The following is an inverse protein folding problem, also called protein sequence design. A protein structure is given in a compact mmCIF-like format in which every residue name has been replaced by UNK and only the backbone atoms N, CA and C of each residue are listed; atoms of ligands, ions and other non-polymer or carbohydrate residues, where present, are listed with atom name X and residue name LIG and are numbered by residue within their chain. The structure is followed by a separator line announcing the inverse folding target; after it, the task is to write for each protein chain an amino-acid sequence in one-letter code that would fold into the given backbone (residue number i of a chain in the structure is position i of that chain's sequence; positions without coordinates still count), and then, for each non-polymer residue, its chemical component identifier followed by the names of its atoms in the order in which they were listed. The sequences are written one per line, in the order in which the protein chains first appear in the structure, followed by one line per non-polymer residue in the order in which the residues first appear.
data_IF_450970079124
#
_entry.id   IF_450970079124
#
_cell.length_a   1.000
_cell.length_b   1.000
_cell.length_c   1.000
_cell.angle_alpha   90.00
_cell.angle_beta   90.00
_cell.angle_gamma   90.00
#
_symmetry.space_group_name_H-M   'P 1'
#
loop_
_entity.id
_entity.type
_entity.pdbx_description
1 polymer ?
#
# COMPACT_ATOMS: atom_id res chain seq x y z
N UNK A 1 -14.86 -3.27 2.96
CA UNK A 1 -15.32 -3.63 1.66
C UNK A 1 -13.93 -2.79 0.83
N UNK A 2 -13.69 -3.25 -0.44
CA UNK A 2 -12.35 -3.08 -1.11
C UNK A 2 -13.10 -1.98 -2.64
N UNK A 3 -12.21 -0.88 -3.08
CA UNK A 3 -12.68 -0.58 -4.35
C UNK A 3 -12.24 -1.03 -5.55
N UNK A 4 -12.99 -1.41 -6.28
CA UNK A 4 -12.19 -1.36 -7.87
C UNK A 4 -11.11 -0.58 -7.95
N UNK A 5 -9.98 -1.04 -9.18
CA UNK A 5 -8.94 -0.83 -9.48
C UNK A 5 -8.94 0.26 -10.38
N UNK A 6 -9.58 0.19 -11.23
CA UNK A 6 -10.01 1.50 -11.88
C UNK A 6 -10.69 2.47 -11.78
N UNK A 7 -11.90 2.55 -10.19
CA UNK A 7 -12.35 3.28 -9.10
C UNK A 7 -11.14 4.11 -8.58
N UNK A 8 -9.83 3.87 -8.21
CA UNK A 8 -9.00 3.72 -7.22
C UNK A 8 -8.28 4.09 -8.03
N UNK A 9 -7.88 4.14 -9.32
CA UNK A 9 -6.73 5.04 -10.29
C UNK A 9 -7.21 6.29 -10.30
N UNK A 10 -8.46 6.05 -10.81
CA UNK A 10 -9.34 7.59 -11.17
C UNK A 10 -9.68 8.61 -10.15
N UNK A 11 -9.86 8.16 -8.44
CA UNK A 11 -10.08 9.06 -7.63
C UNK A 11 -8.53 9.21 -6.99
N UNK A 12 -7.58 8.15 -6.98
CA UNK A 12 -6.16 8.29 -6.50
C UNK A 12 -5.99 9.57 -7.39
N UNK A 13 -5.68 9.39 -8.79
CA UNK A 13 -5.44 10.38 -9.78
C UNK A 13 -5.93 11.88 -9.14
N UNK A 14 -7.43 11.84 -8.71
CA UNK A 14 -7.83 13.70 -8.88
C UNK A 14 -7.62 14.10 -7.33
N UNK A 15 -7.41 13.23 -6.58
CA UNK A 15 -7.11 13.26 -5.12
C UNK A 15 -5.35 13.79 -5.11
N UNK A 16 -4.53 13.46 -6.01
CA UNK A 16 -3.02 13.73 -5.87
C UNK A 16 -3.07 15.37 -6.78
N UNK A 17 -4.44 15.45 -7.76
CA UNK A 17 -4.28 16.37 -8.40
C UNK A 17 -4.43 17.95 -7.45
N UNK A 18 -5.72 17.54 -6.40
CA UNK A 18 -6.65 18.49 -5.37
C UNK A 18 -5.18 18.91 -4.52
N UNK A 19 -4.47 17.49 -4.39
CA UNK A 19 -3.31 18.10 -3.58
C UNK A 19 -1.81 18.53 -3.82
N UNK A 20 -1.98 19.01 -5.23
CA UNK A 20 -0.88 19.37 -5.42
C UNK A 20 0.17 18.15 -5.92
N UNK A 21 0.44 16.89 -5.57
CA UNK A 21 1.02 16.12 -5.09
C UNK A 21 1.57 15.01 -6.60
N UNK A 22 2.69 15.40 -6.89
CA UNK A 22 3.37 14.92 -8.34
C UNK A 22 3.82 13.38 -7.94
N UNK A 23 3.60 12.22 -8.50
CA UNK A 23 4.26 10.52 -8.28
C UNK A 23 5.52 10.97 -9.38
N UNK A 24 6.88 11.27 -8.18
CA UNK A 24 7.84 10.34 -9.60
C UNK A 24 7.78 9.21 -9.36
N UNK A 25 7.70 8.48 -11.07
CA UNK A 25 7.71 6.95 -11.21
C UNK A 25 9.18 6.29 -10.90
N UNK A 26 9.88 7.44 -10.57
CA UNK A 26 11.56 6.79 -10.17
C UNK A 26 11.56 6.35 -8.91
N UNK A 27 11.03 7.12 -8.27
CA UNK A 27 10.70 6.59 -7.06
C UNK A 27 9.94 5.47 -6.26
N UNK A 28 8.81 5.26 -7.41
CA UNK A 28 8.14 3.52 -7.30
C UNK A 28 8.99 2.52 -7.98
N UNK A 29 10.30 2.82 -8.29
CA UNK A 29 11.05 1.59 -8.65
C UNK A 29 11.73 1.22 -7.28
N UNK A 30 11.69 -0.45 -6.91
CA UNK A 30 12.75 -1.01 -6.46
C UNK A 30 13.76 -1.97 -6.89
N UNK A 31 14.67 -1.86 -7.10
CA UNK A 31 15.28 -2.52 -8.21
C UNK A 31 15.13 -2.69 -9.92
N UNK A 32 14.57 -3.64 -10.34
CA UNK A 32 14.25 -3.22 -11.88
C UNK A 32 12.88 -3.25 -11.78
N UNK A 33 11.84 -3.32 -11.01
CA UNK A 33 10.27 -3.45 -10.93
C UNK A 33 9.71 -2.29 -9.89
N UNK A 34 8.51 -2.05 -10.87
CA UNK A 34 7.84 -0.70 -10.67
C UNK A 34 6.52 -1.78 -9.31
N UNK A 35 6.24 -0.83 -8.20
CA UNK A 35 5.35 -0.86 -6.98
C UNK A 35 4.42 -0.46 -7.75
N UNK A 36 3.03 -2.00 -7.90
CA UNK A 36 2.01 -1.46 -7.86
C UNK A 36 1.31 -1.07 -6.69
N UNK A 37 0.76 0.39 -6.81
CA UNK A 37 0.47 1.20 -5.73
C UNK A 37 -1.05 1.06 -5.14
N UNK A 38 -1.83 0.35 -6.27
CA UNK A 38 -3.05 -0.60 -6.21
C UNK A 38 -2.49 -1.83 -4.87
N UNK A 39 -2.21 -2.40 -5.27
CA UNK A 39 -2.02 -4.01 -4.75
C UNK A 39 -1.29 -3.67 -3.35
N UNK A 40 -0.34 -2.70 -3.20
CA UNK A 40 0.34 -2.18 -1.97
C UNK A 40 -1.00 -1.45 -0.78
N UNK A 41 -1.84 -0.50 -1.42
CA UNK A 41 -2.84 -0.58 -0.50
C UNK A 41 -3.83 -1.17 -0.33
N UNK A 42 -3.88 -2.39 -1.15
CA UNK A 42 -5.35 -3.26 -1.15
C UNK A 42 -4.16 -4.76 -0.04
N UNK A 43 -3.37 -4.63 0.28
CA UNK A 43 -2.18 -5.70 1.08
C UNK A 43 -2.67 -5.03 2.67
N UNK A 44 -2.06 -3.70 2.57
CA UNK A 44 -1.83 -3.18 3.80
C UNK A 44 -3.77 -2.93 4.17
N UNK A 45 -4.65 -2.44 3.44
CA UNK A 45 -5.92 -2.61 3.72
C UNK A 45 -6.05 -3.80 4.48
N UNK A 46 -6.28 -5.26 4.05
CA UNK A 46 -6.72 -6.28 4.46
C UNK A 46 -6.12 -6.57 5.46
N UNK A 47 -4.26 -6.16 5.92
CA UNK A 47 -4.37 -6.76 7.41
C UNK A 47 -4.17 -5.43 8.23
N UNK A 48 -5.25 -4.41 8.01
CA UNK A 48 -5.65 -3.69 9.28
C UNK A 48 -5.84 -1.97 8.86
N UNK A 49 -4.72 -1.69 7.94
CA UNK A 49 -4.30 -0.36 7.72
C UNK A 49 -2.58 -0.38 7.80
N UNK A 50 -2.25 0.58 7.57
CA UNK A 50 -0.66 1.52 7.99
C UNK A 50 -0.33 0.79 9.18
N UNK A 51 -1.04 1.64 10.43
CA UNK A 51 -0.94 1.14 11.75
C UNK A 51 -0.70 -0.44 12.57
N UNK A 52 -1.50 -1.35 11.52
CA UNK A 52 -1.58 -2.95 11.92
C UNK A 52 -0.09 -3.44 11.25
N UNK A 53 0.26 -2.92 10.08
CA UNK A 53 1.42 -3.29 9.41
C UNK A 53 2.74 -2.95 10.05
N UNK A 54 2.89 -1.65 10.53
CA UNK A 54 3.90 -0.90 11.71
C UNK A 54 4.03 -1.41 12.86
N UNK A 55 3.02 -2.02 13.41
CA UNK A 55 3.03 -2.49 14.73
C UNK A 55 3.49 -3.58 14.61
N UNK A 56 3.19 -4.72 13.41
CA UNK A 56 3.44 -6.30 13.83
C UNK A 56 4.68 -6.01 12.68
N UNK A 57 5.29 -5.35 11.87
CA UNK A 57 6.54 -5.18 11.02
C UNK A 57 6.12 -5.62 9.92
N UNK A 58 4.94 -5.74 9.10
CA UNK A 58 4.41 -6.81 8.15
C UNK A 58 5.03 -6.14 6.55
N UNK A 59 6.02 -5.02 6.69
CA UNK A 59 6.32 -4.74 5.44
C UNK A 59 7.13 -5.53 4.66
N UNK A 60 8.15 -6.45 4.99
CA UNK A 60 8.73 -7.60 4.18
C UNK A 60 7.63 -8.84 3.93
N UNK A 61 6.69 -9.01 4.58
CA UNK A 61 5.43 -9.56 4.08
C UNK A 61 5.19 -9.15 2.84
N UNK A 62 4.81 -7.78 2.62
CA UNK A 62 3.89 -7.63 2.00
C UNK A 62 4.81 -7.09 0.23
N UNK A 63 5.89 -6.94 0.68
CA UNK A 63 6.85 -6.85 -0.40
C UNK A 63 7.24 -8.31 -1.02
N UNK A 64 7.02 -9.05 -0.24
CA UNK A 64 7.01 -10.72 -1.00
C UNK A 64 6.30 -10.85 -1.46
N UNK A 65 4.45 -10.31 -1.27
CA UNK A 65 3.26 -10.65 -1.87
C UNK A 65 3.01 -9.65 -3.39
N UNK A 66 4.31 -8.48 -2.99
CA UNK A 66 3.95 -7.43 -4.37
C UNK A 66 5.20 -8.51 -5.38
N UNK A 67 5.72 -9.40 -5.30
CA UNK A 67 6.83 -10.28 -5.76
C UNK A 67 8.47 -9.62 -5.81
N UNK A 68 8.33 -8.86 -4.55
CA UNK A 68 10.03 -8.76 -3.98
C UNK A 68 10.37 -9.93 -3.41
N UNK A 69 10.24 -11.00 -3.57
CA UNK A 69 10.70 -12.27 -2.91
C UNK A 69 12.23 -12.60 -2.48
N UNK A 70 12.66 -12.58 -1.19
CA UNK A 70 14.21 -12.58 -1.48
C UNK A 70 14.01 -13.40 -0.58
N UNK A 71 13.30 -14.02 0.55
CA UNK A 71 13.28 -15.17 1.43
C UNK A 71 11.97 -15.67 1.00
N UNK A 72 12.15 -17.32 0.16
CA UNK A 72 10.96 -18.20 -0.26
C UNK A 72 10.32 -18.65 1.54
N UNK A 73 9.10 -18.44 1.00
CA UNK A 73 8.17 -19.19 2.49
C UNK A 73 8.88 -20.91 2.80
N UNK A 74 8.79 -20.66 3.79
CA UNK A 74 8.35 -22.14 4.58
C UNK A 74 7.58 -23.03 5.22
N UNK A 75 7.51 -23.90 5.81
CA UNK A 75 6.53 -24.34 6.50
C UNK A 75 5.97 -23.37 7.74
N UNK A 76 7.00 -22.64 7.98
CA UNK A 76 6.76 -22.30 9.62
C UNK A 76 6.71 -20.71 9.26
N UNK A 77 7.11 -19.85 8.44
CA UNK A 77 6.88 -18.49 7.75
C UNK A 77 6.85 -18.44 6.34
N UNK A 78 6.20 -16.80 6.43
CA UNK A 78 5.48 -16.78 5.05
C UNK A 78 6.92 -15.66 4.47
N UNK A 79 6.65 -16.22 3.30
CA UNK A 79 7.94 -15.41 2.39
C UNK A 79 7.93 -13.87 2.66
N UNK A 80 9.16 -13.67 2.55
CA UNK A 80 9.58 -11.88 3.17
C UNK A 80 10.57 -11.43 1.83
N UNK A 81 9.75 -10.02 1.34
CA UNK A 81 11.37 -9.52 1.00
C UNK A 81 12.68 -8.85 1.60
N UNK A 82 13.55 -8.89 1.21
CA UNK A 82 14.32 -7.74 1.61
C UNK A 82 14.23 -6.82 2.69
N UNK A 83 14.43 -6.76 3.74
CA UNK A 83 14.85 -5.33 5.08
C UNK A 83 14.73 -4.02 3.99
N UNK A 84 15.50 -3.70 3.03
CA UNK A 84 15.56 -2.75 2.26
C UNK A 84 14.41 -2.07 1.64
N UNK A 85 14.08 -3.57 0.78
CA UNK A 85 11.83 -3.01 0.43
C UNK A 85 10.90 -2.52 1.34
N UNK A 86 11.37 -3.37 2.69
CA UNK A 86 10.42 -3.35 3.72
C UNK A 86 10.47 -1.72 3.87
N UNK A 87 11.51 -1.79 4.24
CA UNK A 87 11.76 0.12 4.58
C UNK A 87 11.56 1.23 3.09
N UNK A 88 11.73 0.43 2.22
CA UNK A 88 11.18 1.46 0.89
C UNK A 88 10.19 1.54 0.88
N UNK A 89 9.24 0.21 0.65
CA UNK A 89 7.16 0.47 0.46
C UNK A 89 6.88 1.57 2.10
N UNK A 90 7.07 1.02 2.94
CA UNK A 90 7.02 1.63 3.97
C UNK A 90 6.73 3.46 4.18
N UNK A 91 8.26 3.83 3.14
CA UNK A 91 8.19 4.84 3.16
C UNK A 91 7.90 5.79 1.86
N UNK A 92 7.11 5.22 0.98
CA UNK A 92 6.45 5.19 -0.18
C UNK A 92 4.95 5.44 0.14
N UNK A 93 4.44 4.14 0.97
CA UNK A 93 3.21 4.30 1.53
C UNK A 93 2.49 5.37 2.42
N UNK A 94 3.93 5.53 3.28
CA UNK A 94 3.43 7.25 4.04
C UNK A 94 3.60 8.15 3.38
N UNK A 95 4.03 8.72 2.16
CA UNK A 95 4.54 9.71 1.37
C UNK A 95 3.20 10.05 0.26
N UNK A 96 2.27 8.61 -0.33
CA UNK A 96 1.47 8.49 -0.96
C UNK A 96 0.30 8.14 -0.31
N UNK A 97 0.21 7.03 -0.11
CA UNK A 97 -0.98 6.15 0.15
C UNK A 97 -1.77 6.74 1.48
N UNK A 98 -1.07 6.98 2.35
CA UNK A 98 -1.65 7.41 4.04
C UNK A 98 -2.51 8.45 4.48
N UNK A 99 -2.41 9.56 3.49
CA UNK A 99 -3.36 10.41 3.49
C UNK A 99 -4.55 9.90 2.08
N UNK A 100 -4.70 9.62 1.48
CA UNK A 100 -5.60 8.25 0.74
C UNK A 100 -6.33 7.59 1.21
N UNK A 101 -5.69 6.87 2.60
CA UNK A 101 -6.49 5.54 3.01
C UNK A 101 -7.36 6.17 4.30
N UNK A 102 -6.42 7.80 4.96
CA UNK A 102 -7.19 8.09 5.81
C UNK A 102 -8.62 8.73 4.97
N UNK A 103 -8.33 9.78 3.99
CA UNK A 103 -9.68 10.10 3.32
C UNK A 103 -10.90 8.68 2.94
N UNK A 104 -10.23 7.43 2.79
CA UNK A 104 -11.02 6.79 2.15
C UNK A 104 -12.16 5.85 3.15
N UNK A 105 -10.76 5.88 4.55
CA UNK A 105 -11.79 5.40 5.60
C UNK A 105 -12.56 6.52 6.21
N UNK A 106 -12.54 7.37 6.37
CA UNK A 106 -13.24 9.04 6.40
C UNK A 106 -14.69 8.42 5.40
N UNK A 107 -14.74 8.39 4.04
CA UNK A 107 -15.70 8.03 3.84
C UNK A 107 -16.17 6.85 3.63
N UNK A 108 -15.94 5.95 3.65
CA UNK A 108 -16.27 4.92 4.38
C UNK A 108 -17.32 4.60 5.40
N UNK A 109 -16.53 5.02 6.55
CA UNK A 109 -17.06 5.01 7.86
C UNK A 109 -18.50 6.40 7.54
N UNK A 110 -18.28 7.01 6.68
CA UNK A 110 -19.60 7.91 6.75
C UNK A 110 -21.00 7.22 6.12
N UNK A 111 -20.58 6.49 4.95
CA UNK A 111 -21.49 5.93 3.93
C UNK A 111 -22.29 4.83 5.15
N UNK A 112 -21.19 4.40 6.03
CA UNK A 112 -21.99 3.16 6.96
C UNK A 112 -22.89 3.62 8.09
N UNK A 113 -22.58 4.70 8.01
CA UNK A 113 -23.90 5.08 9.10
C UNK A 113 -24.81 6.26 8.50
N UNK A 114 -24.62 6.32 7.11
CA UNK A 114 -26.19 6.74 6.12
C UNK A 114 -26.85 5.59 6.22
N UNK A 115 -26.55 4.16 5.89
CA UNK A 115 -27.45 2.61 6.17
C UNK A 115 -28.18 2.43 7.84
#
# INVERSE_FOLDING_TARGET
PTMPKQLFDQQFKAFMEQKGMTIDLRELMIDTKQIDLYNLWIFVLHRGGINAINQHSLWPAIGAQLGFVRFPASPSEPARSGPEVGAALQVMYSKYLAQWEHVYNLQMSQQERRK
#
